data_IF_311338562129
#
_entry.id   IF_311338562129
#
_cell.length_a   1.000
_cell.length_b   1.000
_cell.length_c   1.000
_cell.angle_alpha   90.00
_cell.angle_beta   90.00
_cell.angle_gamma   90.00
#
_symmetry.space_group_name_H-M   'P 1'
#
loop_
_entity.id
_entity.type
_entity.pdbx_description
1 polymer ?
#
# COMPACT_ATOMS: atom_id res chain seq x y z
N UNK A 1 -0.81 -7.95 20.11
CA UNK A 1 -2.08 -7.68 20.15
C UNK A 1 -2.77 -8.42 18.68
N UNK A 2 -3.68 -8.95 19.02
CA UNK A 2 -4.44 -9.64 17.28
C UNK A 2 -4.34 -9.19 16.75
N UNK A 3 -3.85 -10.12 15.99
CA UNK A 3 -4.38 -9.74 14.21
C UNK A 3 -5.83 -9.10 13.73
N UNK A 4 -5.87 -7.68 13.44
CA UNK A 4 -7.50 -7.82 12.68
C UNK A 4 -7.78 -8.50 11.78
N UNK A 5 -8.66 -9.25 11.68
CA UNK A 5 -9.25 -9.78 10.16
C UNK A 5 -9.68 -8.95 9.20
N UNK A 6 -9.74 -9.56 8.25
CA UNK A 6 -9.64 -9.15 7.00
C UNK A 6 -11.07 -7.93 6.99
N UNK A 7 -12.46 -8.43 7.61
CA UNK A 7 -13.95 -8.00 7.80
C UNK A 7 -13.50 -6.63 8.60
N UNK A 8 -12.60 -6.85 9.97
CA UNK A 8 -12.47 -5.56 10.54
C UNK A 8 -11.97 -4.53 9.71
N UNK A 9 -11.56 -4.85 9.38
CA UNK A 9 -10.18 -4.02 8.47
C UNK A 9 -11.11 -3.02 7.29
N UNK A 10 -11.47 -3.87 7.19
CA UNK A 10 -12.78 -3.48 5.47
C UNK A 10 -13.82 -2.95 6.45
N UNK A 11 -14.46 -3.12 7.27
CA UNK A 11 -15.51 -2.69 8.46
C UNK A 11 -14.82 -1.05 8.55
N UNK A 12 -13.63 -1.12 9.15
CA UNK A 12 -13.20 0.13 9.87
C UNK A 12 -13.01 1.36 8.80
N UNK A 13 -12.70 0.51 7.36
CA UNK A 13 -12.65 1.35 6.12
C UNK A 13 -13.98 1.85 5.58
N UNK A 14 -14.95 1.46 6.05
CA UNK A 14 -15.82 2.16 5.77
C UNK A 14 -16.84 2.80 6.56
N UNK A 15 -15.78 3.86 7.55
CA UNK A 15 -16.21 4.65 8.43
C UNK A 15 -15.90 5.78 7.89
N UNK A 16 -16.23 6.73 8.60
CA UNK A 16 -16.01 8.10 7.84
C UNK A 16 -14.48 8.66 7.79
N UNK A 17 -13.71 8.13 9.15
CA UNK A 17 -12.63 8.44 9.46
C UNK A 17 -11.67 7.21 8.52
N UNK A 18 -12.36 6.52 8.36
CA UNK A 18 -11.98 5.21 7.29
C UNK A 18 -11.66 5.78 5.99
N UNK A 19 -12.96 5.76 5.36
CA UNK A 19 -12.57 7.00 4.21
C UNK A 19 -11.94 8.27 3.89
N UNK A 20 -11.82 9.01 4.68
CA UNK A 20 -10.52 10.22 5.02
C UNK A 20 -9.36 9.57 4.79
N UNK A 21 -8.97 8.92 5.25
CA UNK A 21 -7.77 8.45 5.42
C UNK A 21 -7.62 7.61 3.50
N UNK A 22 -8.72 7.12 2.90
CA UNK A 22 -8.41 6.38 2.04
C UNK A 22 -8.40 7.65 0.72
N UNK A 23 -8.80 8.54 0.91
CA UNK A 23 -9.43 9.92 0.56
C UNK A 23 -8.23 10.81 -0.18
N UNK A 24 -7.26 10.74 1.31
CA UNK A 24 -6.30 11.03 1.37
C UNK A 24 -4.77 10.40 0.84
N UNK A 25 -5.11 9.49 0.73
CA UNK A 25 -4.13 8.65 -0.06
C UNK A 25 -4.38 8.76 -1.33
N UNK A 26 -5.58 8.82 -2.03
CA UNK A 26 -6.01 8.41 -3.22
C UNK A 26 -5.66 10.25 -3.92
N UNK A 27 -5.88 11.02 -3.40
CA UNK A 27 -5.87 12.06 -3.85
C UNK A 27 -3.77 12.20 -4.05
N UNK A 28 -3.36 11.91 -2.88
CA UNK A 28 -1.68 11.37 -2.73
C UNK A 28 -0.90 11.19 -3.67
N UNK A 29 -1.53 10.21 -4.19
CA UNK A 29 -1.15 9.08 -5.53
C UNK A 29 -1.49 9.52 -6.66
N UNK A 30 -2.80 10.33 -6.46
CA UNK A 30 -2.79 11.04 -8.06
C UNK A 30 -2.19 12.02 -8.45
N UNK A 31 -1.52 13.03 -7.12
CA UNK A 31 -1.01 14.57 -7.52
C UNK A 31 0.76 13.94 -7.64
N UNK A 32 0.95 13.19 -7.02
CA UNK A 32 2.23 12.38 -7.17
C UNK A 32 2.73 12.85 -5.52
N UNK A 33 2.13 13.61 -4.82
CA UNK A 33 2.77 13.65 -3.42
C UNK A 33 3.03 12.56 -2.43
N UNK A 34 2.24 11.57 -2.57
CA UNK A 34 2.74 10.40 -1.83
C UNK A 34 3.26 9.62 -2.68
N UNK A 35 4.93 9.56 -2.76
CA UNK A 35 5.71 8.64 -3.23
C UNK A 35 6.42 7.69 -3.06
N UNK A 36 6.45 7.24 -1.78
CA UNK A 36 6.70 6.13 -1.02
C UNK A 36 5.49 5.05 -0.19
N UNK A 37 5.71 3.66 -0.13
CA UNK A 37 4.79 3.05 1.30
C UNK A 37 5.32 3.69 2.44
N UNK A 38 6.54 4.36 2.79
CA UNK A 38 6.66 4.94 3.76
C UNK A 38 5.55 6.06 4.39
N UNK A 39 5.08 7.08 3.35
CA UNK A 39 3.98 7.94 3.28
C UNK A 39 3.12 7.05 3.60
N UNK A 40 2.10 6.37 3.09
CA UNK A 40 1.31 5.37 2.79
C UNK A 40 1.01 4.64 4.87
N UNK A 41 2.29 4.24 5.30
CA UNK A 41 2.08 3.37 6.20
C UNK A 41 2.11 4.87 7.57
N UNK A 42 2.51 5.68 7.11
CA UNK A 42 1.90 6.82 8.24
C UNK A 42 0.61 7.22 8.02
N UNK A 43 -0.36 7.21 7.09
CA UNK A 43 -1.51 7.62 7.17
C UNK A 43 -2.65 6.37 7.52
N UNK A 44 -2.06 4.51 7.36
CA UNK A 44 -2.74 3.41 7.80
C UNK A 44 -1.80 2.98 8.24
N UNK A 45 -1.68 1.83 9.34
CA UNK A 45 -1.34 1.27 9.82
C UNK A 45 -0.63 0.33 8.79
N UNK A 46 0.50 -0.53 8.47
CA UNK A 46 1.37 -1.59 8.02
C UNK A 46 0.21 -2.61 8.08
N UNK A 47 0.31 -3.13 9.28
CA UNK A 47 -0.77 -4.55 9.58
C UNK A 47 -2.31 -4.32 9.19
N UNK A 48 -2.51 -3.13 8.86
CA UNK A 48 -3.95 -2.84 8.11
C UNK A 48 -4.14 -3.45 6.58
N UNK A 49 -2.89 -3.00 5.82
CA UNK A 49 -2.67 -3.24 4.42
C UNK A 49 -2.20 -4.96 4.42
N UNK A 50 -1.10 -5.43 4.99
CA UNK A 50 -1.03 -6.95 5.43
C UNK A 50 -2.47 -7.46 5.48
N UNK A 51 -3.12 -7.28 6.12
CA UNK A 51 -4.87 -7.98 6.20
C UNK A 51 -5.57 -7.95 5.40
N UNK A 52 -5.64 -6.87 4.36
CA UNK A 52 -6.08 -6.92 3.02
C UNK A 52 -4.89 -7.75 1.93
N UNK A 53 -4.12 -7.69 1.95
CA UNK A 53 -3.85 -8.59 0.97
C UNK A 53 -3.21 -10.33 0.99
N UNK A 54 -3.96 -10.39 2.82
CA UNK A 54 -3.63 -11.69 3.30
C UNK A 54 -2.73 -12.59 3.55
N UNK A 55 -1.76 -11.25 3.44
CA UNK A 55 -0.09 -12.20 3.19
C UNK A 55 0.16 -12.32 4.60
N UNK A 56 1.37 -13.03 4.52
CA UNK A 56 2.52 -12.93 6.07
C UNK A 56 3.02 -11.74 6.06
N UNK A 57 3.65 -11.11 7.31
CA UNK A 57 3.58 -10.28 8.27
C UNK A 57 5.06 -10.19 7.71
N UNK A 58 5.78 -10.86 7.40
CA UNK A 58 7.24 -10.81 7.06
C UNK A 58 7.62 -10.90 5.45
N UNK A 59 6.93 -11.30 4.63
CA UNK A 59 6.41 -11.61 3.37
C UNK A 59 6.32 -10.09 3.13
N UNK A 60 5.35 -9.33 3.55
CA UNK A 60 4.91 -8.28 3.26
C UNK A 60 5.97 -7.28 3.09
N UNK A 61 6.74 -6.60 4.94
CA UNK A 61 7.94 -6.20 5.29
C UNK A 61 8.84 -6.26 4.14
N UNK A 62 9.00 -7.69 3.65
CA UNK A 62 9.90 -7.88 2.20
C UNK A 62 9.68 -7.02 1.03
N UNK A 63 7.86 -7.15 0.46
CA UNK A 63 7.64 -6.50 -0.31
C UNK A 63 7.64 -4.57 -0.46
N UNK A 64 7.71 -4.36 0.85
CA UNK A 64 7.83 -2.70 1.14
C UNK A 64 8.65 -2.71 0.85
N UNK A 65 10.09 -3.33 1.04
CA UNK A 65 11.65 -2.98 0.85
C UNK A 65 11.93 -3.53 -0.87
N UNK A 66 10.97 -4.42 -1.12
CA UNK A 66 11.66 -4.68 -2.51
C UNK A 66 10.20 -5.01 -3.26
N UNK A 67 9.72 -3.76 -3.85
CA UNK A 67 8.60 -3.22 -4.16
C UNK A 67 8.13 -4.15 -5.76
N UNK A 68 9.39 -4.82 -6.18
CA UNK A 68 9.39 -5.74 -7.41
C UNK A 68 7.93 -7.10 -7.12
N UNK A 69 8.61 -7.68 -6.09
CA UNK A 69 7.77 -8.76 -5.50
C UNK A 69 5.97 -8.69 -5.18
N UNK A 70 5.53 -7.56 -5.56
CA UNK A 70 3.90 -7.68 -5.50
C UNK A 70 3.47 -8.20 -6.95
N UNK A 71 2.21 -9.48 -6.75
CA UNK A 71 1.72 -9.52 -7.47
C UNK A 71 1.09 -8.58 -8.27
N UNK A 72 0.62 -8.81 -9.52
CA UNK A 72 -0.02 -8.26 -10.32
C UNK A 72 -1.71 -7.94 -9.69
N UNK A 73 -2.43 -9.50 -8.80
CA UNK A 73 -3.33 -9.08 -8.01
C UNK A 73 -3.40 -8.30 -7.15
N UNK A 74 -2.12 -8.18 -6.45
CA UNK A 74 -2.03 -7.36 -4.76
C UNK A 74 -1.79 -6.05 -5.39
N UNK A 75 -1.43 -5.39 -6.69
CA UNK A 75 -1.50 -3.96 -6.57
C UNK A 75 -3.02 -3.71 -7.22
N UNK A 76 -3.82 -4.51 -7.94
CA UNK A 76 -4.85 -4.38 -8.38
C UNK A 76 -5.85 -4.70 -6.57
N UNK A 77 -5.35 -5.19 -5.69
CA UNK A 77 -6.04 -5.22 -4.45
C UNK A 77 -6.33 -3.97 -4.01
N UNK A 78 -5.27 -3.05 -3.88
CA UNK A 78 -4.29 -1.86 -3.70
C UNK A 78 -4.87 -1.11 -4.27
N UNK A 79 -4.86 -0.86 -4.90
CA UNK A 79 -5.69 -0.15 -6.21
C UNK A 79 -7.51 0.16 -5.86
N UNK A 80 -8.07 -1.18 -5.53
CA UNK A 80 -9.28 -1.41 -5.32
C UNK A 80 -9.93 -0.83 -4.05
N UNK A 81 -8.24 -1.15 -3.20
CA UNK A 81 -8.71 -0.50 -1.80
C UNK A 81 -8.68 0.87 -1.65
N UNK A 82 -7.59 1.82 -2.41
CA UNK A 82 -7.18 3.18 -2.13
C UNK A 82 -8.27 4.15 -3.29
N UNK A 83 -9.30 3.42 -3.74
CA UNK A 83 -9.99 3.57 -5.19
C UNK A 83 -9.42 4.22 -6.14
N UNK A 84 -8.18 4.25 -6.51
CA UNK A 84 -7.42 4.84 -7.61
C UNK A 84 -7.43 3.56 -8.77
N UNK A 85 -6.95 4.26 -9.68
CA UNK A 85 -6.91 3.69 -11.00
C UNK A 85 -5.91 2.39 -11.14
N UNK A 86 -5.99 1.61 -11.81
CA UNK A 86 -4.32 0.33 -11.69
C UNK A 86 -3.21 1.02 -12.28
N UNK A 87 -3.35 2.06 -13.19
CA UNK A 87 -1.92 2.26 -13.42
C UNK A 87 -1.45 3.41 -13.10
N UNK A 88 -2.34 4.09 -12.13
CA UNK A 88 -1.49 4.98 -10.74
C UNK A 88 -0.74 4.06 -9.91
N UNK A 89 -1.25 3.23 -9.61
CA UNK A 89 -0.86 2.11 -8.52
C UNK A 89 0.57 1.37 -9.07
N UNK A 90 -0.25 0.90 -10.29
CA UNK A 90 1.39 0.01 -10.82
C UNK A 90 2.46 1.31 -10.97
N UNK A 91 2.42 2.45 -11.44
CA UNK A 91 3.12 3.38 -11.60
C UNK A 91 4.45 3.81 -10.62
N UNK A 92 3.23 3.79 -9.28
CA UNK A 92 3.79 3.69 -7.45
C UNK A 92 4.74 3.02 -7.21
N UNK A 93 4.22 1.77 -8.00
CA UNK A 93 4.63 0.00 -7.29
C UNK A 93 5.76 0.50 -8.11
N UNK A 94 6.30 0.84 -9.54
CA UNK A 94 7.28 0.67 -9.86
C UNK A 94 8.54 1.73 -9.69
N UNK A 95 7.77 2.76 -9.51
CA UNK A 95 8.97 3.98 -9.12
C UNK A 95 9.44 3.81 -8.21
N UNK A 96 8.48 2.98 -6.72
CA UNK A 96 8.98 2.36 -5.76
C UNK A 96 10.22 1.04 -5.96
N UNK A 97 10.18 0.63 -6.81
CA UNK A 97 10.79 -0.26 -7.20
C UNK A 97 12.15 0.07 -7.88
N UNK A 98 12.52 1.32 -9.13
CA UNK A 98 13.00 1.79 -9.65
C UNK A 98 13.89 2.20 -8.27
N UNK A 99 13.92 3.15 -7.74
CA UNK A 99 14.12 3.66 -6.38
C UNK A 99 15.09 2.58 -5.43
N UNK A 100 14.07 1.59 -4.64
CA UNK A 100 15.02 0.26 -4.11
C UNK A 100 15.76 -0.04 -5.17
N UNK A 101 15.91 -0.64 -6.25
CA UNK A 101 17.06 -0.61 -7.25
C UNK A 101 18.56 -0.10 -6.66
N UNK A 102 17.86 1.48 -7.03
CA UNK A 102 19.04 2.56 -7.27
C UNK A 102 19.87 2.22 -5.64
N UNK A 103 19.06 2.50 -4.79
CA UNK A 103 19.52 2.32 -3.32
C UNK A 103 20.51 0.97 -3.14
N UNK A 104 20.02 0.08 -3.84
CA UNK A 104 20.83 -1.09 -3.59
C UNK A 104 21.96 -1.27 -4.71
N UNK A 105 22.55 -0.24 -5.59
CA UNK A 105 23.87 -0.34 -6.42
C UNK A 105 24.54 0.39 -5.57
N UNK A 106 23.93 1.45 -4.65
CA UNK A 106 25.12 2.80 -3.88
C UNK A 106 26.00 2.20 -2.62
N UNK A 107 25.69 0.81 -2.11
CA UNK A 107 25.75 0.07 -1.11
C UNK A 107 27.11 -1.00 -2.00
#
# INVERSE_FOLDING_TARGET
>A
MPRKSKQEVSTYFKTESGQHKIHVIKSGLETGSIKTFSQIAAIIAKTNLQSLLGGEFYAFDKKLKDPGRFSFNEAESLANFFQVNFEVMRDFIRNNQLEARKKQKKK
#
